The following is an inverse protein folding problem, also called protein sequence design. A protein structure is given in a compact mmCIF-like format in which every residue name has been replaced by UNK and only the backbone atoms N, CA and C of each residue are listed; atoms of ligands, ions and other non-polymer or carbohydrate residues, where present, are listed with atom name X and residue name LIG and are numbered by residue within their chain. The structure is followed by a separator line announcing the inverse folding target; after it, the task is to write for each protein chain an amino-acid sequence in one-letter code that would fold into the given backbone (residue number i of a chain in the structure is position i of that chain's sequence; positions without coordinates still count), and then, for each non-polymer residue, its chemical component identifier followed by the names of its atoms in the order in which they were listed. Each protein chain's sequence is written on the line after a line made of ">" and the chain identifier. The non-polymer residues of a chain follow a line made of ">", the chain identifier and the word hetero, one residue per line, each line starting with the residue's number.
data_IF_923911610392
#
_entry.id   IF_923911610392
#
_cell.length_a   1.000
_cell.length_b   1.000
_cell.length_c   1.000
_cell.angle_alpha   90.00
_cell.angle_beta   90.00
_cell.angle_gamma   90.00
#
_symmetry.space_group_name_H-M   'P 1'
#
loop_
_entity.id
_entity.type
_entity.pdbx_description
1 polymer ?
#
# COMPACT_ATOMS: atom_id res chain seq x y z
N UNK A 1 60.93 -1.32 -9.60
CA UNK A 1 61.34 0.19 -10.27
C UNK A 1 61.24 0.57 -8.70
N UNK A 2 62.40 1.41 -8.42
CA UNK A 2 62.37 1.82 -6.90
C UNK A 2 61.49 3.78 -7.28
N UNK A 3 60.57 3.81 -6.66
CA UNK A 3 59.57 5.13 -6.91
C UNK A 3 60.40 6.40 -6.89
N UNK A 4 62.22 6.19 -6.47
CA UNK A 4 62.66 7.43 -6.03
C UNK A 4 63.27 7.53 -7.59
N UNK A 5 63.23 7.05 -8.96
CA UNK A 5 63.78 7.27 -10.30
C UNK A 5 62.60 8.30 -10.80
N UNK A 6 61.50 8.88 -10.11
CA UNK A 6 60.36 8.99 -11.24
C UNK A 6 60.43 10.61 -10.57
N UNK A 7 60.35 11.50 -12.08
CA UNK A 7 60.42 13.23 -11.84
C UNK A 7 59.27 13.40 -10.83
N UNK A 8 59.63 14.73 -9.80
CA UNK A 8 58.58 15.37 -8.89
C UNK A 8 56.81 15.68 -10.16
N UNK A 9 57.48 16.32 -11.51
CA UNK A 9 55.95 16.36 -12.32
C UNK A 9 54.98 15.11 -12.85
N UNK A 10 56.08 14.22 -12.41
CA UNK A 10 55.20 12.71 -12.83
C UNK A 10 54.43 12.08 -11.66
N UNK A 11 55.31 12.00 -10.15
CA UNK A 11 54.71 11.84 -9.16
C UNK A 11 53.21 12.73 -8.67
N UNK A 12 53.20 14.16 -9.36
CA UNK A 12 52.25 14.89 -9.19
C UNK A 12 50.86 14.67 -9.97
N UNK A 13 50.93 14.13 -11.28
CA UNK A 13 50.12 13.58 -12.51
C UNK A 13 49.68 12.34 -12.21
N UNK A 14 50.47 11.64 -11.47
CA UNK A 14 49.73 10.04 -10.83
C UNK A 14 49.09 10.47 -9.78
N UNK A 15 49.48 11.14 -9.02
CA UNK A 15 47.87 11.43 -7.90
C UNK A 15 47.27 12.43 -7.92
N UNK A 16 47.31 13.34 -8.72
CA UNK A 16 45.86 13.94 -8.75
C UNK A 16 45.12 13.17 -10.19
N UNK A 17 45.70 12.28 -11.27
CA UNK A 17 44.69 11.04 -11.73
C UNK A 17 43.73 10.48 -11.27
N UNK A 18 44.64 9.90 -9.71
CA UNK A 18 44.10 9.00 -8.83
C UNK A 18 43.43 9.67 -7.95
N UNK A 19 42.95 10.43 -8.14
CA UNK A 19 42.05 11.42 -7.20
C UNK A 19 41.05 12.25 -7.81
N UNK A 20 41.49 12.16 -9.22
CA UNK A 20 40.21 12.44 -9.98
C UNK A 20 39.51 11.57 -10.38
N UNK A 21 39.79 10.37 -10.85
CA UNK A 21 39.15 8.84 -10.52
C UNK A 21 38.16 8.39 -9.69
N UNK A 22 39.21 8.86 -8.71
CA UNK A 22 38.55 8.19 -7.17
C UNK A 22 37.41 9.16 -7.12
N UNK A 23 37.45 10.77 -7.25
CA UNK A 23 36.60 11.77 -7.25
C UNK A 23 35.02 11.83 -8.27
N UNK A 24 35.50 10.87 -9.02
CA UNK A 24 34.86 10.78 -10.54
C UNK A 24 33.84 9.07 -10.07
N UNK A 25 34.21 8.55 -9.23
CA UNK A 25 33.73 7.12 -8.82
C UNK A 25 32.97 7.64 -7.99
N UNK A 26 33.18 8.34 -6.96
CA UNK A 26 32.45 8.22 -5.87
C UNK A 26 31.28 9.62 -6.15
N UNK A 27 31.08 10.17 -7.51
CA UNK A 27 30.31 10.84 -7.96
C UNK A 27 28.96 9.91 -8.50
N UNK A 28 29.41 8.80 -9.55
CA UNK A 28 29.47 8.08 -9.70
C UNK A 28 28.03 6.93 -9.00
N UNK A 29 28.60 6.75 -7.75
CA UNK A 29 28.05 5.86 -6.84
C UNK A 29 26.95 6.75 -6.26
N UNK A 30 27.51 8.13 -5.68
CA UNK A 30 26.01 8.84 -5.24
C UNK A 30 24.94 9.13 -6.22
N UNK A 31 25.53 9.32 -7.14
CA UNK A 31 23.80 9.30 -8.69
C UNK A 31 23.15 8.33 -7.92
N UNK A 32 23.92 6.50 -8.04
CA UNK A 32 23.49 5.79 -8.45
C UNK A 32 22.46 5.25 -7.25
N UNK A 33 22.95 5.76 -6.15
CA UNK A 33 22.18 5.82 -4.81
C UNK A 33 21.23 6.39 -4.32
N UNK A 34 21.83 7.86 -5.09
CA UNK A 34 20.33 9.03 -5.10
C UNK A 34 19.09 8.15 -6.21
N UNK A 35 19.12 7.89 -7.07
CA UNK A 35 18.75 7.32 -7.92
C UNK A 35 17.58 6.18 -7.58
N UNK A 36 18.33 4.76 -6.50
CA UNK A 36 17.71 4.21 -5.99
C UNK A 36 16.69 4.52 -4.60
N UNK A 37 17.02 5.51 -4.12
CA UNK A 37 16.46 6.06 -2.84
C UNK A 37 15.08 6.61 -3.64
N UNK A 38 15.18 6.94 -4.62
CA UNK A 38 13.94 8.03 -5.58
C UNK A 38 13.12 6.88 -5.64
N UNK A 39 13.71 5.55 -6.09
CA UNK A 39 12.59 4.87 -6.46
C UNK A 39 11.77 4.30 -5.77
N UNK A 40 12.38 3.74 -4.19
CA UNK A 40 12.02 3.54 -2.97
C UNK A 40 10.42 4.57 -3.12
N UNK A 41 11.19 5.58 -2.20
CA UNK A 41 10.43 6.86 -1.98
C UNK A 41 9.21 6.97 -3.13
N UNK A 42 9.41 6.64 -4.48
CA UNK A 42 8.40 7.15 -5.41
C UNK A 42 7.29 5.54 -5.23
N UNK A 43 7.56 5.17 -4.72
CA UNK A 43 6.85 2.91 -4.43
C UNK A 43 6.41 3.41 -3.22
N UNK A 44 7.10 4.19 -2.38
CA UNK A 44 5.96 4.11 -1.19
C UNK A 44 4.66 4.89 -1.32
N UNK A 45 5.15 6.50 -1.97
CA UNK A 45 4.00 7.37 -1.88
C UNK A 45 3.10 7.58 -3.07
N UNK A 46 3.71 6.80 -4.41
CA UNK A 46 2.12 6.62 -5.21
C UNK A 46 1.40 5.32 -5.19
N UNK A 47 2.16 4.29 -4.74
CA UNK A 47 1.98 2.82 -4.62
C UNK A 47 0.92 2.58 -3.43
N UNK A 48 2.45 2.08 -2.61
CA UNK A 48 1.74 1.73 -0.92
C UNK A 48 1.04 2.70 0.07
N UNK A 49 1.33 3.74 0.10
CA UNK A 49 0.10 4.59 1.18
C UNK A 49 -1.06 4.69 0.33
N UNK A 50 -0.84 5.05 -0.81
CA UNK A 50 -2.30 5.47 -1.28
C UNK A 50 -3.28 4.35 -1.67
N UNK A 51 -3.02 3.00 -1.89
CA UNK A 51 -3.30 1.91 -1.78
C UNK A 51 -3.81 1.47 -0.20
N UNK A 52 -3.27 1.51 1.11
CA UNK A 52 -3.28 0.93 2.24
C UNK A 52 -4.54 2.41 2.59
N UNK A 53 -4.42 3.66 2.29
CA UNK A 53 -5.39 4.44 2.46
C UNK A 53 -6.86 3.96 1.48
N UNK A 54 -6.44 4.08 0.55
CA UNK A 54 -8.12 3.42 -0.31
C UNK A 54 -8.98 1.87 0.23
N UNK A 55 -7.99 0.91 0.68
CA UNK A 55 -8.46 0.15 1.15
C UNK A 55 -9.19 0.32 2.53
N UNK A 56 -8.36 0.65 3.83
CA UNK A 56 -8.86 1.15 4.78
C UNK A 56 -9.91 1.84 4.86
N UNK A 57 -10.42 3.09 3.39
CA UNK A 57 -11.71 3.67 2.84
C UNK A 57 -12.70 2.58 2.79
N UNK A 58 -12.42 1.37 2.40
CA UNK A 58 -13.47 0.21 1.19
C UNK A 58 -13.71 -0.27 2.62
N UNK A 59 -12.78 -0.36 4.02
CA UNK A 59 -12.94 -1.26 5.01
C UNK A 59 -14.21 -0.72 5.94
N UNK A 60 -13.77 0.48 5.84
CA UNK A 60 -15.03 1.74 6.71
C UNK A 60 -16.09 1.72 6.15
N UNK A 61 -16.51 1.59 4.68
CA UNK A 61 -17.80 1.88 3.83
C UNK A 61 -18.33 0.42 4.14
N UNK A 62 -17.80 -0.86 4.14
CA UNK A 62 -18.11 -2.32 3.92
C UNK A 62 -18.58 -1.98 5.35
N UNK A 63 -18.11 -1.88 6.76
CA UNK A 63 -18.39 -2.12 7.83
C UNK A 63 -19.40 -1.02 7.87
N UNK A 64 -19.34 0.28 7.38
CA UNK A 64 -20.63 0.75 8.40
C UNK A 64 -21.78 0.76 7.71
N UNK A 65 -22.04 0.04 6.09
CA UNK A 65 -23.07 -0.62 5.45
C UNK A 65 -23.64 -1.57 6.42
N UNK A 66 -22.74 -2.69 6.37
CA UNK A 66 -23.07 -3.41 7.28
C UNK A 66 -23.97 -3.58 9.00
N UNK A 67 -23.90 -2.26 9.29
CA UNK A 67 -24.27 -1.63 10.75
C UNK A 67 -25.47 -0.74 9.65
N UNK A 68 -25.62 -0.23 9.20
CA UNK A 68 -27.00 0.32 8.48
C UNK A 68 -28.27 -0.80 8.12
N UNK A 69 -27.45 -1.74 7.39
CA UNK A 69 -28.26 -3.18 7.58
C UNK A 69 -28.86 -3.70 8.64
N UNK A 70 -28.47 -3.53 9.44
CA UNK A 70 -28.28 -4.18 11.35
C UNK A 70 -29.68 -3.06 11.76
N UNK A 71 -28.73 -1.44 11.75
CA UNK A 71 -30.29 -0.72 12.21
C UNK A 71 -31.62 -0.95 11.14
N UNK A 72 -31.45 -1.32 10.21
CA UNK A 72 -32.71 -1.70 8.98
C UNK A 72 -33.30 -2.80 9.82
N UNK A 73 -33.61 -3.86 10.46
CA UNK A 73 -33.67 -4.81 10.71
C UNK A 73 -34.39 -4.22 12.31
N UNK A 74 -33.81 -3.51 12.86
CA UNK A 74 -34.58 -3.18 14.25
C UNK A 74 -35.54 -1.81 13.86
N UNK A 75 -35.60 -1.26 12.50
CA UNK A 75 -36.23 0.24 12.48
C UNK A 75 -37.81 -0.49 11.83
N UNK A 76 -38.74 0.16 12.72
CA UNK A 76 -40.23 0.35 12.11
C UNK A 76 -40.78 1.14 11.65
N UNK A 77 -40.15 2.58 12.21
CA UNK A 77 -40.72 4.18 11.57
C UNK A 77 -40.22 3.57 10.02
N UNK A 78 -41.33 4.15 9.32
CA UNK A 78 -40.82 4.55 7.34
C UNK A 78 -40.08 5.27 7.46
N UNK A 79 -40.28 6.53 7.86
CA UNK A 79 -39.30 7.73 7.51
C UNK A 79 -37.84 7.38 7.88
N UNK A 80 -37.78 6.62 8.90
CA UNK A 80 -36.07 6.34 9.20
C UNK A 80 -35.85 5.14 8.46
N UNK A 81 -36.61 3.92 7.93
CA UNK A 81 -36.26 2.91 7.00
C UNK A 81 -35.57 3.22 5.91
N UNK A 82 -36.30 4.44 4.97
CA UNK A 82 -36.29 5.51 3.99
C UNK A 82 -34.87 6.17 4.30
N UNK A 83 -34.58 6.75 5.40
CA UNK A 83 -33.48 7.51 5.51
C UNK A 83 -32.45 6.56 5.56
N UNK A 84 -32.28 5.29 5.82
CA UNK A 84 -31.36 4.09 6.18
C UNK A 84 -31.06 3.78 4.68
N UNK A 85 -31.92 3.50 3.87
CA UNK A 85 -31.92 2.92 2.49
C UNK A 85 -30.98 4.08 1.71
N UNK A 86 -31.48 5.40 1.80
CA UNK A 86 -30.32 6.09 1.03
C UNK A 86 -29.19 6.23 1.42
N UNK A 87 -28.90 6.60 3.08
CA UNK A 87 -27.08 6.47 2.99
C UNK A 87 -26.46 5.20 2.73
N UNK A 88 -27.71 3.29 2.78
CA UNK A 88 -26.71 2.48 1.71
C UNK A 88 -26.24 2.70 0.03
N UNK A 89 -27.23 3.38 -0.57
CA UNK A 89 -27.29 3.78 -1.57
C UNK A 89 -25.70 4.86 -1.89
N UNK A 90 -25.96 5.98 -0.81
CA UNK A 90 -24.88 6.72 -0.72
C UNK A 90 -23.01 6.13 -0.83
N UNK A 91 -23.32 4.93 0.05
CA UNK A 91 -22.43 4.24 0.54
C UNK A 91 -21.99 3.17 -0.89
N UNK A 92 -22.79 2.69 -1.51
CA UNK A 92 -22.38 1.53 -2.22
C UNK A 92 -21.81 2.56 -3.45
N UNK A 93 -23.00 3.54 -3.82
CA UNK A 93 -21.64 4.55 -4.68
C UNK A 93 -20.18 4.84 -4.51
N UNK A 94 -20.26 5.24 -2.88
CA UNK A 94 -18.85 5.80 -2.63
C UNK A 94 -17.58 4.38 -2.75
N UNK A 95 -18.00 3.12 -2.57
CA UNK A 95 -17.78 2.53 -1.82
C UNK A 95 -17.30 1.39 -3.94
N UNK A 96 -18.34 1.49 -5.15
CA UNK A 96 -17.86 1.55 -6.08
C UNK A 96 -16.75 2.57 -6.71
N UNK A 97 -16.77 3.53 -6.28
CA UNK A 97 -15.76 4.51 -6.95
C UNK A 97 -14.07 4.00 -6.37
N UNK A 98 -14.28 3.71 -4.60
CA UNK A 98 -12.74 3.17 -4.17
C UNK A 98 -12.45 2.10 -4.72
N UNK A 99 -13.21 0.98 -5.23
CA UNK A 99 -13.23 -0.62 -5.96
C UNK A 99 -12.23 -0.20 -7.01
N UNK A 100 -12.79 0.76 -7.89
CA UNK A 100 -12.25 0.92 -9.22
C UNK A 100 -11.05 2.05 -9.19
N UNK A 101 -10.73 2.46 -8.24
CA UNK A 101 -9.68 3.27 -7.70
C UNK A 101 -8.83 2.04 -7.50
N UNK A 102 -8.90 1.24 -6.43
CA UNK A 102 -7.52 0.45 -5.47
C UNK A 102 -7.21 -0.58 -7.08
N UNK A 103 -8.38 -0.64 -8.13
CA UNK A 103 -8.21 -1.94 -8.79
C UNK A 103 -7.45 -1.04 -9.89
N UNK A 104 -7.05 -0.12 -9.88
CA UNK A 104 -5.78 0.41 -10.75
C UNK A 104 -4.59 0.60 -10.33
N UNK A 105 -4.72 -0.25 -8.71
CA UNK A 105 -3.18 0.15 -8.04
C UNK A 105 -2.71 -1.14 -7.63
N UNK A 106 -3.72 -2.03 -8.13
CA UNK A 106 -2.89 -3.67 -7.87
C UNK A 106 -1.85 -3.87 -8.57
N UNK A 107 -0.74 -4.14 -7.98
CA UNK A 107 0.53 -4.39 -8.50
C UNK A 107 1.11 -5.79 -8.61
N UNK A 108 0.59 -6.78 -7.80
CA UNK A 108 1.20 -8.31 -8.11
C UNK A 108 -0.28 -9.06 -8.00
N UNK A 109 0.47 -10.54 -8.26
CA UNK A 109 -0.70 -11.74 -8.64
C UNK A 109 -1.48 -11.99 -7.98
N UNK A 110 -0.76 -12.15 -6.71
CA UNK A 110 -1.27 -12.14 -5.14
C UNK A 110 -2.63 -10.97 -4.98
N UNK A 111 -2.01 -9.83 -5.20
CA UNK A 111 -3.09 -8.55 -4.75
C UNK A 111 -4.53 -8.69 -5.87
N UNK A 112 -4.22 -9.41 -7.13
CA UNK A 112 -5.33 -9.60 -7.82
C UNK A 112 -6.49 -10.49 -7.26
N UNK A 113 -5.89 -11.72 -7.12
CA UNK A 113 -6.41 -13.13 -6.76
C UNK A 113 -7.23 -12.64 -5.06
N UNK A 114 -6.26 -11.71 -4.21
CA UNK A 114 -7.52 -11.35 -3.10
C UNK A 114 -8.28 -10.58 -3.59
N UNK A 115 -8.42 -9.93 -4.45
CA UNK A 115 -9.16 -8.47 -4.84
C UNK A 115 -10.26 -8.90 -5.26
N UNK A 116 -10.34 -9.89 -6.43
CA UNK A 116 -11.13 -10.68 -7.35
C UNK A 116 -12.18 -11.64 -5.90
N UNK A 117 -11.54 -11.94 -4.74
CA UNK A 117 -12.12 -12.42 -3.68
C UNK A 117 -12.67 -11.94 -3.41
N UNK A 118 -12.63 -10.81 -2.99
CA UNK A 118 -13.17 -9.62 -2.05
C UNK A 118 -14.32 -8.94 -2.75
N UNK A 119 -14.25 -8.85 -4.41
CA UNK A 119 -15.35 -8.31 -4.90
C UNK A 119 -16.85 -9.48 -4.94
N UNK A 120 -16.15 -10.70 -5.79
CA UNK A 120 -17.39 -11.96 -5.25
C UNK A 120 -18.13 -11.90 -4.11
N UNK A 121 -17.32 -11.73 -3.35
CA UNK A 121 -17.78 -12.42 -1.96
C UNK A 121 -19.13 -10.76 -1.48
N UNK A 122 -18.55 -10.17 -2.27
CA UNK A 122 -18.64 -8.26 -1.60
C UNK A 122 -20.37 -8.24 -2.44
N UNK A 123 -20.36 -9.23 -3.72
CA UNK A 123 -21.52 -9.02 -4.94
C UNK A 123 -22.35 -9.64 -4.18
N UNK A 124 -22.04 -11.40 -3.55
CA UNK A 124 -22.57 -12.09 -2.72
C UNK A 124 -23.67 -11.87 -1.17
N UNK A 125 -23.10 -11.14 -0.87
CA UNK A 125 -23.17 -10.13 0.31
C UNK A 125 -24.37 -9.24 0.06
N UNK A 126 -23.65 -8.30 -1.29
CA UNK A 126 -24.82 -7.36 -1.20
C UNK A 126 -26.42 -8.26 -2.35
N UNK A 127 -26.21 -9.34 -2.35
CA UNK A 127 -27.79 -9.95 -2.74
C UNK A 127 -28.44 -10.39 -1.69
N UNK A 128 -27.74 -10.91 -0.88
CA UNK A 128 -28.22 -11.03 0.60
C UNK A 128 -28.82 -10.16 0.90
N UNK A 129 -28.16 -9.01 1.16
CA UNK A 129 -28.58 -7.50 1.66
C UNK A 129 -30.15 -7.69 1.56
N UNK A 130 -29.65 -7.19 0.03
CA UNK A 130 -31.63 -6.86 -0.49
C UNK A 130 -32.10 -7.71 -0.04
N UNK A 131 -31.90 -8.73 -0.31
CA UNK A 131 -33.61 -9.48 0.24
C UNK A 131 -33.56 -9.41 1.71
N UNK A 132 -32.83 -8.90 2.49
CA UNK A 132 -32.76 -8.61 4.13
C UNK A 132 -33.71 -7.32 3.95
N UNK A 133 -33.08 -6.65 2.98
CA UNK A 133 -33.71 -5.04 3.05
C UNK A 133 -35.51 -5.33 2.77
N UNK A 134 -35.59 -6.70 1.90
CA UNK A 134 -36.69 -6.59 0.88
C UNK A 134 -38.02 -7.31 2.22
N UNK A 135 -37.38 -7.97 2.98
CA UNK A 135 -38.11 -8.55 4.23
C UNK A 135 -38.40 -7.46 4.68
N UNK A 136 -37.38 -6.82 5.48
CA UNK A 136 -37.18 -5.70 6.99
C UNK A 136 -38.39 -5.01 6.45
N UNK A 137 -38.74 -4.23 5.31
CA UNK A 137 -39.04 -3.28 4.71
C UNK A 137 -40.88 -4.43 4.61
N UNK A 138 -41.37 -4.91 4.54
CA UNK A 138 -41.99 -5.60 4.12
C UNK A 138 -42.80 -6.16 5.65
N UNK A 139 -41.98 -6.02 6.66
CA UNK A 139 -42.30 -6.08 8.51
C UNK A 139 -41.72 -7.23 8.86
N UNK A 140 -40.96 -8.09 7.96
CA UNK A 140 -41.01 -9.49 8.12
C UNK A 140 -39.10 -9.45 9.17
N UNK A 141 -39.31 -8.49 10.38
CA UNK A 141 -37.97 -8.31 11.08
C UNK A 141 -37.21 -9.71 11.41
N UNK A 142 -37.49 -10.46 12.02
CA UNK A 142 -37.13 -11.50 12.34
C UNK A 142 -36.68 -12.66 11.35
N UNK A 143 -37.10 -12.42 10.59
CA UNK A 143 -37.11 -13.35 9.00
C UNK A 143 -35.54 -12.57 8.17
N UNK A 144 -35.66 -11.25 8.14
CA UNK A 144 -34.48 -10.25 8.04
C UNK A 144 -33.60 -10.84 8.48
N UNK A 145 -33.71 -10.62 10.14
CA UNK A 145 -32.29 -10.42 10.55
C UNK A 145 -31.89 -12.19 10.61
N UNK A 146 -32.73 -13.11 10.81
CA UNK A 146 -32.28 -14.32 10.25
C UNK A 146 -31.58 -14.65 9.15
N UNK A 147 -31.98 -14.49 8.07
CA UNK A 147 -31.64 -14.61 6.86
C UNK A 147 -30.02 -14.12 6.92
N UNK A 148 -29.64 -12.97 7.24
CA UNK A 148 -28.62 -12.13 7.97
C UNK A 148 -27.78 -13.01 8.41
N UNK A 149 -28.17 -13.45 9.51
CA UNK A 149 -27.16 -14.39 10.12
C UNK A 149 -26.72 -15.63 9.56
N UNK A 150 -27.65 -16.09 8.83
CA UNK A 150 -27.33 -17.50 8.09
C UNK A 150 -26.69 -17.84 6.76
N UNK A 151 -26.86 -16.47 6.35
CA UNK A 151 -26.37 -16.40 4.76
C UNK A 151 -25.85 -14.87 4.72
N UNK A 152 -25.70 -13.98 5.22
CA UNK A 152 -24.86 -13.25 5.08
C UNK A 152 -23.91 -12.71 5.91
N UNK A 153 -24.04 -13.18 7.11
CA UNK A 153 -22.52 -13.18 7.68
C UNK A 153 -21.21 -13.97 6.89
N UNK A 154 -21.48 -14.79 6.22
CA UNK A 154 -20.23 -15.95 5.43
C UNK A 154 -19.96 -14.97 4.68
N UNK A 155 -20.55 -14.46 3.13
CA UNK A 155 -19.48 -13.90 2.70
C UNK A 155 -18.87 -12.34 3.34
N UNK A 156 -20.05 -11.85 3.81
CA UNK A 156 -19.47 -10.30 4.44
C UNK A 156 -17.84 -10.71 5.26
N UNK A 157 -17.88 -11.46 6.38
CA UNK A 157 -16.71 -12.28 6.89
C UNK A 157 -15.41 -12.76 6.03
N UNK A 158 -15.84 -13.11 4.46
CA UNK A 158 -15.01 -13.18 3.96
C UNK A 158 -14.28 -12.15 3.12
N UNK A 159 -15.25 -11.67 2.33
CA UNK A 159 -15.14 -10.10 2.16
C UNK A 159 -14.03 -9.23 2.64
N UNK A 160 -13.71 -9.34 4.28
CA UNK A 160 -13.19 -8.67 5.61
C UNK A 160 -12.23 -9.47 5.33
N UNK A 161 -11.77 -10.90 5.59
CA UNK A 161 -10.88 -11.23 5.61
C UNK A 161 -9.58 -11.24 4.18
N UNK A 162 -10.74 -11.00 3.31
CA UNK A 162 -9.87 -10.82 1.53
C UNK A 162 -9.16 -9.49 1.89
N UNK A 163 -9.86 -8.44 2.44
CA UNK A 163 -9.37 -6.98 2.64
C UNK A 163 -8.38 -6.70 3.56
N UNK A 164 -8.55 -7.51 4.59
CA UNK A 164 -7.30 -7.36 5.73
C UNK A 164 -6.22 -7.95 5.19
N UNK A 165 -6.68 -9.08 4.02
CA UNK A 165 -5.13 -9.41 3.47
C UNK A 165 -4.10 -8.70 2.54
N UNK A 166 -5.34 -8.04 1.86
CA UNK A 166 -5.12 -6.90 0.67
C UNK A 166 -4.33 -5.73 1.84
N UNK A 167 -5.01 -5.51 3.12
CA UNK A 167 -3.96 -4.11 3.47
C UNK A 167 -2.54 -4.85 4.17
N UNK A 168 -2.90 -6.06 5.03
CA UNK A 168 -1.27 -6.32 4.97
C UNK A 168 -0.28 -6.44 3.99
N UNK A 169 -0.26 -7.31 3.27
CA UNK A 169 0.39 -6.83 1.64
C UNK A 169 1.07 -5.65 0.91
N UNK A 170 -0.26 -4.45 0.95
CA UNK A 170 0.58 -3.32 0.73
C UNK A 170 1.68 -2.73 2.16
N UNK A 171 0.98 -2.82 3.39
CA UNK A 171 1.81 -2.89 4.33
C UNK A 171 3.24 -3.76 4.54
N UNK A 172 3.49 -4.39 4.23
CA UNK A 172 4.55 -5.03 4.02
C UNK A 172 5.36 -4.91 2.83
N UNK A 173 4.97 -4.73 1.30
CA UNK A 173 5.66 -3.71 0.46
C UNK A 173 6.00 -2.58 0.82
N UNK A 174 5.23 -1.79 1.73
CA UNK A 174 5.82 -0.45 2.24
C UNK A 174 6.64 -0.42 3.24
N UNK A 175 6.78 -1.29 4.18
CA UNK A 175 8.02 -2.00 5.00
C UNK A 175 9.40 -2.12 4.18
N UNK A 176 9.34 -2.85 3.27
CA UNK A 176 10.36 -3.68 2.49
C UNK A 176 10.82 -2.34 1.44
N UNK A 177 9.94 -1.55 1.24
CA UNK A 177 10.50 -0.43 0.20
C UNK A 177 11.32 0.21 1.62
N UNK A 178 11.03 0.83 2.67
CA UNK A 178 11.75 1.29 3.84
C UNK A 178 12.51 1.05 4.22
N UNK A 179 12.86 -0.75 4.09
CA UNK A 179 13.90 -1.56 4.55
C UNK A 179 14.99 -1.14 3.67
N UNK A 180 14.77 -1.30 2.35
CA UNK A 180 15.40 -1.35 1.11
C UNK A 180 16.33 0.36 1.22
N UNK A 181 15.58 1.46 1.17
CA UNK A 181 15.76 2.63 1.32
C UNK A 181 16.77 2.75 2.13
N UNK A 182 17.02 2.07 3.66
CA UNK A 182 17.81 2.56 4.61
C UNK A 182 18.95 1.35 4.64
N UNK A 183 18.92 -0.02 3.56
CA UNK A 183 19.99 -0.73 3.71
C UNK A 183 21.10 0.20 2.44
N UNK A 184 20.18 0.75 1.55
CA UNK A 184 21.25 1.85 -0.23
C UNK A 184 21.59 3.10 1.05
N UNK A 185 21.15 3.51 1.88
CA UNK A 185 21.37 4.57 2.78
C UNK A 185 22.55 4.31 3.97
N UNK A 186 22.63 3.07 4.18
CA UNK A 186 23.52 2.54 5.26
C UNK A 186 25.11 2.22 4.39
N UNK A 187 25.03 1.76 3.11
CA UNK A 187 25.92 0.90 2.19
C UNK A 187 26.70 2.39 1.88
N UNK A 188 25.37 3.24 1.10
CA UNK A 188 25.99 4.55 0.56
C UNK A 188 27.21 5.11 1.70
N UNK A 189 26.51 5.28 2.99
CA UNK A 189 27.24 6.13 4.20
C UNK A 189 28.30 5.69 4.04
N UNK A 190 28.37 4.26 4.44
CA UNK A 190 30.00 3.35 4.40
C UNK A 190 30.64 3.22 3.73
N UNK A 191 30.56 3.68 2.70
CA UNK A 191 31.14 3.82 1.13
C UNK A 191 32.20 4.98 1.02
N UNK A 192 31.63 5.86 1.38
CA UNK A 192 32.12 7.08 1.45
C UNK A 192 33.00 7.67 2.32
N UNK A 193 32.42 7.47 3.95
CA UNK A 193 33.64 7.59 5.39
C UNK A 193 34.45 6.83 4.65
N UNK A 194 34.23 5.36 4.12
CA UNK A 194 35.82 4.86 3.93
C UNK A 194 36.65 5.61 2.80
N UNK A 195 35.75 6.39 1.98
CA UNK A 195 36.60 6.46 0.69
C UNK A 195 37.48 7.91 0.83
N UNK A 196 36.70 8.46 1.80
CA UNK A 196 37.17 10.00 3.20
C UNK A 196 38.35 9.43 3.71
N UNK A 197 38.43 8.28 4.21
CA UNK A 197 39.61 7.92 5.27
C UNK A 197 40.77 6.97 4.34
N UNK A 198 40.48 7.03 3.18
CA UNK A 198 41.61 6.53 2.32
C UNK A 198 42.00 7.86 1.47
N UNK A 199 41.23 8.71 1.39
CA UNK A 199 41.64 10.27 0.95
C UNK A 199 42.43 11.14 1.62
N UNK A 200 42.50 11.05 2.68
CA UNK A 200 43.12 11.95 3.75
C UNK A 200 44.19 10.92 4.17
N UNK A 201 44.20 9.79 4.10
CA UNK A 201 45.43 9.07 4.09
C UNK A 201 46.51 9.28 3.14
N UNK A 202 45.85 9.14 2.01
CA UNK A 202 46.83 9.28 0.47
C UNK A 202 47.46 10.61 0.98
N UNK A 203 47.05 11.93 1.59
CA UNK A 203 47.41 13.13 1.28
C UNK A 203 48.77 13.18 2.40
N UNK A 204 49.02 12.46 3.36
CA UNK A 204 49.95 12.61 4.26
C UNK A 204 51.23 11.91 3.53
#
# INVERSE_FOLDING_TARGET
>A
MSLQAVSIRTKLVIAFSILTVFAVGLGVLGLVSTYKLREQALQIEENWLPSIRILGEIDTLTSRSSGLLLRHTQATDAALLGSIEKDMESFDKKLSDKIASYRTMISSADERTLFETFERESETFKSVRNEVVDLSRGGHKAEAYQLYETKGLIPRRAASKALEKLIAINNEGAKDAQAQSKAVYQETWTVILVAIVLALSLSI
#
